data_IF_997087457445
#
_entry.id   IF_997087457445
#
_cell.length_a   1.000
_cell.length_b   1.000
_cell.length_c   1.000
_cell.angle_alpha   90.00
_cell.angle_beta   90.00
_cell.angle_gamma   90.00
#
_symmetry.space_group_name_H-M   'P 1'
#
loop_
_entity.id
_entity.type
_entity.pdbx_description
1 polymer ?
#
# COMPACT_ATOMS: atom_id res chain seq x y z
N UNK A 1 -5.12 8.98 -10.27
CA UNK A 1 -4.21 8.28 -9.79
C UNK A 1 -3.17 8.19 -11.64
N UNK A 2 -1.90 7.82 -11.04
CA UNK A 2 -0.99 8.47 -12.26
C UNK A 2 -1.41 6.95 -13.89
N UNK A 3 -1.28 7.47 -14.31
CA UNK A 3 -1.08 6.49 -15.80
C UNK A 3 0.22 5.52 -15.28
N UNK A 4 0.34 4.19 -15.18
CA UNK A 4 1.57 2.89 -15.09
C UNK A 4 2.46 3.74 -16.08
N UNK A 5 1.86 3.69 -17.55
CA UNK A 5 3.08 4.25 -18.63
C UNK A 5 4.02 5.93 -18.31
N UNK A 6 3.18 6.46 -17.49
CA UNK A 6 3.91 7.58 -17.72
C UNK A 6 4.64 7.66 -16.22
N UNK A 7 4.74 6.70 -15.39
CA UNK A 7 5.27 6.46 -14.07
C UNK A 7 6.27 5.58 -14.71
N UNK A 8 6.10 4.61 -15.85
CA UNK A 8 7.17 3.89 -16.48
C UNK A 8 8.43 5.09 -17.01
N UNK A 9 7.82 5.96 -18.23
CA UNK A 9 8.69 6.76 -18.34
C UNK A 9 9.22 7.54 -17.85
N UNK A 10 8.65 8.26 -16.76
CA UNK A 10 9.30 9.14 -15.14
C UNK A 10 10.55 7.96 -14.31
N UNK A 11 10.36 6.86 -14.68
CA UNK A 11 11.76 5.45 -14.09
C UNK A 11 11.16 5.62 -12.75
N UNK A 12 9.59 5.74 -12.44
CA UNK A 12 8.85 5.36 -11.34
C UNK A 12 8.50 3.97 -11.54
N UNK A 13 8.81 3.61 -12.25
CA UNK A 13 8.08 1.79 -12.36
C UNK A 13 9.21 1.08 -13.47
N UNK A 14 9.42 0.14 -12.79
CA UNK A 14 10.51 -0.67 -13.40
C UNK A 14 9.82 -1.53 -14.62
N UNK A 15 10.77 -1.97 -15.56
CA UNK A 15 10.45 -2.49 -16.92
C UNK A 15 9.67 -3.96 -16.43
N UNK A 16 10.12 -4.59 -15.21
CA UNK A 16 9.04 -5.83 -14.79
C UNK A 16 7.99 -5.72 -14.08
N UNK A 17 8.09 -4.35 -13.36
CA UNK A 17 6.72 -4.20 -13.06
C UNK A 17 5.35 -3.98 -14.34
N UNK A 18 6.10 -3.03 -15.04
CA UNK A 18 5.44 -2.65 -16.18
C UNK A 18 4.77 -4.20 -17.31
N UNK A 19 5.73 -4.89 -17.23
CA UNK A 19 5.88 -6.12 -17.95
C UNK A 19 4.25 -7.09 -17.07
N UNK A 20 4.35 -7.09 -15.58
CA UNK A 20 3.74 -7.80 -14.70
C UNK A 20 2.01 -6.95 -14.58
N UNK A 21 2.29 -6.00 -14.75
CA UNK A 21 1.13 -5.12 -14.81
C UNK A 21 0.31 -5.51 -16.27
N UNK A 22 0.98 -4.84 -17.47
CA UNK A 22 0.27 -5.51 -18.57
C UNK A 22 -0.20 -6.66 -19.20
N UNK A 23 0.77 -7.83 -18.56
CA UNK A 23 0.07 -9.07 -18.34
C UNK A 23 -1.08 -9.41 -17.53
N UNK A 24 -1.29 -8.77 -16.56
CA UNK A 24 -2.65 -8.52 -15.93
C UNK A 24 -3.85 -8.24 -16.63
N UNK A 25 -3.04 -6.61 -17.40
CA UNK A 25 -4.46 -5.95 -17.81
C UNK A 25 -4.54 -6.38 -19.50
N UNK A 26 -4.09 -7.40 -19.85
CA UNK A 26 -4.73 -8.07 -20.87
C UNK A 26 -5.06 -9.05 -20.74
N UNK A 27 -4.28 -10.50 -20.08
CA UNK A 27 -5.28 -11.39 -19.61
C UNK A 27 -6.09 -11.23 -18.69
N UNK A 28 -6.47 -10.59 -17.75
CA UNK A 28 -7.37 -10.35 -16.55
C UNK A 28 -6.45 -10.82 -15.22
N UNK A 29 -7.46 -11.56 -14.30
CA UNK A 29 -7.01 -12.28 -13.01
C UNK A 29 -5.88 -13.45 -13.29
N UNK A 30 -4.43 -13.04 -13.19
CA UNK A 30 -3.11 -14.00 -13.31
C UNK A 30 -3.13 -14.61 -11.83
N UNK A 31 -3.13 -16.33 -11.83
CA UNK A 31 -1.79 -17.00 -10.41
C UNK A 31 -0.40 -16.56 -10.81
N UNK A 32 0.35 -16.75 -10.17
CA UNK A 32 1.98 -16.82 -10.25
C UNK A 32 2.31 -17.27 -11.12
N UNK A 33 1.75 -18.80 -11.37
CA UNK A 33 2.84 -19.49 -12.62
C UNK A 33 2.30 -18.88 -13.81
N UNK A 34 1.34 -18.35 -14.08
CA UNK A 34 0.62 -17.79 -15.56
C UNK A 34 0.90 -16.63 -15.88
N UNK A 35 1.65 -15.70 -14.01
CA UNK A 35 1.73 -14.70 -14.57
C UNK A 35 2.96 -14.61 -14.81
N UNK A 36 4.19 -15.65 -14.45
CA UNK A 36 5.43 -15.49 -14.84
C UNK A 36 5.36 -15.75 -16.25
N UNK A 37 4.59 -16.88 -17.13
CA UNK A 37 4.71 -16.72 -18.21
C UNK A 37 4.36 -15.73 -19.25
N UNK A 38 3.07 -15.16 -19.23
CA UNK A 38 2.66 -14.07 -19.60
C UNK A 38 3.75 -13.27 -19.65
N UNK A 39 4.31 -12.31 -18.29
CA UNK A 39 5.58 -11.57 -18.23
C UNK A 39 6.56 -12.25 -18.82
N UNK A 40 6.71 -12.79 -19.67
CA UNK A 40 8.35 -13.84 -20.34
C UNK A 40 9.27 -13.83 -18.97
N UNK A 41 8.83 -14.15 -17.43
CA UNK A 41 9.81 -14.46 -16.89
C UNK A 41 9.78 -15.82 -15.95
N UNK A 42 9.71 -17.08 -16.68
CA UNK A 42 10.07 -17.84 -16.57
C UNK A 42 10.94 -18.44 -16.18
N UNK A 43 12.16 -17.91 -16.56
CA UNK A 43 13.41 -18.72 -15.84
C UNK A 43 13.50 -18.57 -14.61
N UNK A 44 14.26 -19.37 -13.90
CA UNK A 44 14.16 -19.41 -12.11
C UNK A 44 15.04 -18.69 -11.93
N UNK A 45 16.18 -17.99 -12.56
CA UNK A 45 16.29 -16.83 -12.14
C UNK A 45 15.86 -15.32 -12.35
N UNK A 46 14.92 -15.59 -13.20
CA UNK A 46 13.69 -14.32 -12.98
C UNK A 46 12.75 -14.18 -11.90
N UNK A 47 13.02 -15.53 -10.50
CA UNK A 47 11.92 -15.50 -9.96
C UNK A 47 12.01 -14.06 -8.60
N UNK A 48 13.44 -13.95 -8.45
CA UNK A 48 13.51 -12.55 -7.11
C UNK A 48 13.03 -11.18 -7.81
N UNK A 49 13.19 -11.27 -9.43
CA UNK A 49 12.71 -10.03 -9.84
C UNK A 49 11.28 -10.00 -9.86
N UNK A 50 10.73 -10.89 -10.16
CA UNK A 50 8.67 -11.59 -10.23
C UNK A 50 8.66 -10.50 -9.00
N UNK A 51 9.00 -11.29 -8.09
CA UNK A 51 8.91 -11.05 -6.55
C UNK A 51 9.02 -9.46 -6.60
N UNK A 52 10.31 -8.81 -6.44
CA UNK A 52 10.28 -7.31 -6.20
C UNK A 52 9.40 -6.66 -6.76
N UNK A 53 9.02 -7.09 -8.47
CA UNK A 53 8.26 -6.31 -9.32
C UNK A 53 6.56 -6.52 -8.62
N UNK A 54 6.38 -7.21 -8.08
CA UNK A 54 5.31 -7.54 -7.37
C UNK A 54 4.92 -7.02 -6.46
N UNK A 55 5.74 -6.59 -5.38
CA UNK A 55 6.10 -5.65 -3.93
C UNK A 55 5.69 -4.16 -4.78
N UNK A 56 6.85 -4.13 -5.94
CA UNK A 56 6.38 -2.69 -5.62
C UNK A 56 4.92 -2.54 -6.28
N UNK A 57 4.19 -3.45 -7.55
CA UNK A 57 3.06 -2.68 -7.87
C UNK A 57 1.83 -3.53 -6.58
N UNK A 58 2.31 -3.75 -5.95
CA UNK A 58 1.43 -3.96 -4.47
C UNK A 58 1.63 -2.63 -3.38
N UNK A 59 2.69 -2.26 -3.66
CA UNK A 59 3.17 -0.86 -2.52
C UNK A 59 2.71 0.16 -3.13
N UNK A 60 2.78 0.09 -4.49
CA UNK A 60 2.31 1.41 -5.47
C UNK A 60 0.38 0.95 -5.67
N UNK A 61 -0.28 0.36 -4.62
CA UNK A 61 -1.54 -0.38 -5.02
C UNK A 61 -2.23 -0.16 -6.46
N UNK A 62 -1.18 -0.91 -7.39
CA UNK A 62 -1.60 -1.37 -8.70
C UNK A 62 -2.56 -2.68 -9.23
N UNK A 63 -1.93 -3.53 -7.91
CA UNK A 63 -2.50 -5.20 -7.99
C UNK A 63 -2.63 -5.15 -6.42
N UNK A 64 -3.58 -6.61 -6.44
CA UNK A 64 -3.51 -7.19 -4.78
C UNK A 64 -3.91 -8.21 -5.72
N UNK A 65 -3.95 -9.18 -4.47
CA UNK A 65 -3.79 -10.27 -4.32
C UNK A 65 -5.56 -10.63 -4.14
N UNK A 66 -6.30 -11.48 -5.32
CA UNK A 66 -7.71 -11.63 -4.90
C UNK A 66 -7.74 -12.96 -4.78
N UNK A 67 -7.31 -13.69 -4.60
CA UNK A 67 -7.47 -14.76 -4.74
C UNK A 67 -6.27 -16.14 -4.35
N UNK A 68 -6.59 -17.25 -4.37
CA UNK A 68 -5.76 -18.77 -4.22
C UNK A 68 -6.27 -19.69 -5.32
N UNK A 69 -4.92 -20.14 -6.67
CA UNK A 69 -5.77 -20.68 -7.53
C UNK A 69 -5.00 -22.24 -7.33
N UNK A 70 -5.26 -23.45 -7.69
CA UNK A 70 -4.43 -24.52 -7.02
C UNK A 70 -3.62 -24.90 -8.33
N UNK A 71 -2.37 -24.00 -8.33
CA UNK A 71 -1.35 -24.04 -9.41
C UNK A 71 -0.22 -24.70 -8.39
N UNK A 72 0.57 -24.77 -9.14
CA UNK A 72 2.30 -24.67 -8.95
C UNK A 72 2.83 -25.89 -8.02
N UNK A 73 4.02 -26.09 -7.88
CA UNK A 73 4.82 -26.91 -7.01
C UNK A 73 4.00 -27.13 -5.72
N UNK A 74 3.57 -26.17 -5.09
CA UNK A 74 2.91 -26.08 -4.10
C UNK A 74 1.42 -26.19 -3.59
N UNK A 75 0.82 -26.68 -4.57
CA UNK A 75 -0.82 -26.84 -5.29
C UNK A 75 -1.44 -25.75 -5.18
N UNK A 76 -1.06 -24.37 -4.62
CA UNK A 76 -1.55 -23.47 -4.18
C UNK A 76 -0.77 -21.77 -5.19
N UNK A 77 -1.51 -21.06 -5.79
CA UNK A 77 -0.83 -20.00 -5.95
C UNK A 77 -1.45 -18.93 -5.93
N UNK A 78 -0.66 -17.42 -5.68
CA UNK A 78 -1.72 -16.44 -5.24
C UNK A 78 -2.20 -15.99 -7.01
N UNK A 79 -3.47 -15.28 -6.95
CA UNK A 79 -3.81 -15.16 -8.31
C UNK A 79 -4.13 -13.20 -7.96
N UNK A 80 -3.72 -12.54 -9.04
CA UNK A 80 -3.44 -11.16 -8.91
C UNK A 80 -4.54 -10.53 -9.90
N UNK A 81 -4.79 -9.12 -9.68
CA UNK A 81 -5.64 -8.31 -10.22
C UNK A 81 -5.40 -6.75 -10.29
N UNK A 82 -5.50 -6.16 -11.19
CA UNK A 82 -5.55 -4.61 -10.96
C UNK A 82 -6.38 -4.20 -10.07
N UNK A 83 -6.23 -3.21 -9.17
CA UNK A 83 -6.45 -2.45 -8.32
C UNK A 83 -8.07 -2.05 -8.88
N UNK A 84 -7.88 -1.27 -9.99
CA UNK A 84 -8.78 -0.42 -10.64
C UNK A 84 -9.92 -1.22 -10.83
N UNK A 85 -9.49 -2.04 -11.63
CA UNK A 85 -10.76 -3.28 -12.22
C UNK A 85 -11.30 -4.40 -11.25
N UNK A 86 -10.59 -4.24 -9.96
CA UNK A 86 -11.26 -5.30 -8.76
C UNK A 86 -12.22 -4.34 -8.07
N UNK A 87 -11.70 -2.98 -7.79
CA UNK A 87 -12.47 -1.95 -7.13
C UNK A 87 -12.58 -0.77 -8.24
N UNK A 88 -13.73 -0.70 -9.19
CA UNK A 88 -14.22 -0.19 -10.10
C UNK A 88 -14.34 1.55 -9.83
N UNK A 89 -15.28 1.59 -8.70
CA UNK A 89 -15.83 2.72 -8.28
C UNK A 89 -14.67 3.71 -7.19
N UNK A 90 -13.30 3.31 -6.98
CA UNK A 90 -12.63 3.28 -5.56
C UNK A 90 -12.24 5.58 -6.63
N UNK A 91 -11.54 5.20 -7.70
CA UNK A 91 -11.03 6.68 -8.61
C UNK A 91 -12.15 7.37 -8.19
N UNK A 92 -13.75 7.28 -8.37
CA UNK A 92 -14.90 8.23 -8.03
C UNK A 92 -15.04 8.07 -6.80
N UNK A 93 -14.87 7.38 -5.85
CA UNK A 93 -14.90 7.62 -4.24
C UNK A 93 -13.79 8.51 -3.85
N UNK A 94 -12.66 8.72 -4.36
CA UNK A 94 -11.40 9.29 -3.91
C UNK A 94 -11.09 10.98 -4.05
N UNK A 95 -12.14 10.77 -5.13
CA UNK A 95 -12.06 11.89 -5.81
C UNK A 95 -12.29 13.53 -4.63
N UNK A 96 -13.29 13.33 -4.53
CA UNK A 96 -13.46 14.38 -3.43
C UNK A 96 -12.90 14.27 -1.94
N UNK A 97 -11.92 13.35 -1.97
CA UNK A 97 -10.99 13.32 -0.49
C UNK A 97 -9.49 13.92 -0.92
N UNK A 98 -9.64 15.16 0.14
CA UNK A 98 -8.27 15.86 0.16
C UNK A 98 -7.24 14.62 0.85
N UNK A 99 -6.14 14.97 0.09
CA UNK A 99 -4.67 14.27 0.76
C UNK A 99 -4.76 14.73 2.55
N UNK A 100 -4.61 15.74 2.86
CA UNK A 100 -4.94 15.91 3.78
C UNK A 100 -5.66 15.60 5.29
N UNK A 101 -7.29 15.17 4.62
CA UNK A 101 -7.62 14.48 5.10
C UNK A 101 -8.17 12.98 5.18
N UNK A 102 -7.50 11.89 3.81
CA UNK A 102 -6.78 11.08 3.56
C UNK A 102 -5.57 10.67 4.86
N UNK A 103 -4.61 11.48 4.79
CA UNK A 103 -3.54 11.06 6.09
C UNK A 103 -4.00 11.42 7.77
N UNK A 104 -4.53 12.34 8.07
CA UNK A 104 -6.04 12.16 8.96
C UNK A 104 -6.51 10.66 9.31
N UNK A 105 -7.19 10.61 8.70
CA UNK A 105 -8.08 9.51 8.57
C UNK A 105 -7.48 8.02 8.83
N UNK A 106 -6.43 8.29 8.24
CA UNK A 106 -5.01 7.07 8.17
C UNK A 106 -4.18 6.66 9.45
N UNK A 107 -3.85 7.67 10.33
CA UNK A 107 -3.54 7.95 11.28
C UNK A 107 -4.06 7.79 12.11
N UNK A 108 -5.19 7.95 12.13
CA UNK A 108 -6.27 7.97 13.37
C UNK A 108 -6.98 6.56 13.31
N UNK A 109 -6.82 5.74 12.32
CA UNK A 109 -7.43 4.29 12.40
C UNK A 109 -6.14 3.95 12.22
N UNK A 110 -4.77 4.16 12.26
CA UNK A 110 -3.74 3.40 12.93
C UNK A 110 -3.26 3.21 14.22
N UNK A 111 -3.79 4.57 15.69
CA UNK A 111 -4.03 5.00 16.52
C UNK A 111 -5.05 4.20 17.80
N UNK A 112 -6.07 3.50 16.39
CA UNK A 112 -7.73 3.27 17.30
C UNK A 112 -6.96 1.64 17.34
N UNK A 113 -6.05 1.33 15.96
CA UNK A 113 -5.74 0.10 16.28
C UNK A 113 -4.65 -0.94 17.16
N UNK A 114 -3.62 0.14 17.34
CA UNK A 114 -2.45 -0.17 18.49
C UNK A 114 -2.86 0.94 19.68
N UNK A 115 -3.69 1.02 20.06
CA UNK A 115 -3.73 1.73 21.65
C UNK A 115 -2.92 3.18 21.36
N UNK A 116 -1.54 2.92 21.07
CA UNK A 116 -0.72 4.07 21.77
C UNK A 116 0.41 3.48 20.50
N UNK A 117 1.19 4.87 20.20
CA UNK A 117 2.02 4.83 19.42
C UNK A 117 3.04 5.85 19.34
N UNK A 118 4.32 5.79 19.28
CA UNK A 118 5.48 7.18 18.73
C UNK A 118 5.19 7.59 17.88
N UNK A 119 5.70 8.93 17.45
CA UNK A 119 5.60 9.58 16.27
C UNK A 119 6.83 8.66 15.34
N UNK A 120 8.17 7.90 16.19
CA UNK A 120 8.90 7.18 15.10
C UNK A 120 8.14 5.97 14.39
N UNK A 121 7.31 5.60 15.51
CA UNK A 121 6.01 4.53 14.83
C UNK A 121 5.38 4.64 13.68
N UNK A 122 4.58 5.66 14.02
CA UNK A 122 3.62 6.36 13.15
C UNK A 122 4.59 6.27 11.55
N UNK A 123 5.59 6.98 11.39
CA UNK A 123 6.44 7.32 10.62
C UNK A 123 6.77 6.33 10.28
N UNK A 124 7.29 5.10 10.53
CA UNK A 124 7.85 4.02 9.83
C UNK A 124 6.69 2.91 9.52
N UNK A 125 5.28 3.02 9.94
CA UNK A 125 4.44 2.42 9.48
C UNK A 125 3.79 3.22 7.45
N UNK A 126 3.91 4.33 7.99
CA UNK A 126 3.20 5.40 6.89
C UNK A 126 4.81 5.40 5.87
N UNK A 127 5.97 5.16 5.87
CA UNK A 127 6.98 5.42 5.07
C UNK A 127 6.66 4.60 3.78
N UNK A 128 5.53 3.79 3.19
CA UNK A 128 5.87 3.09 2.19
C UNK A 128 4.48 4.32 1.35
N UNK A 129 4.22 5.25 2.27
CA UNK A 129 3.44 6.22 1.13
C UNK A 129 4.20 7.24 0.93
N UNK A 130 5.37 7.47 1.42
CA UNK A 130 6.31 8.61 0.79
C UNK A 130 5.89 9.71 1.67
N UNK A 131 5.22 9.80 2.62
CA UNK A 131 4.84 11.12 3.01
C UNK A 131 6.15 11.61 3.56
N UNK A 132 6.30 12.81 3.86
CA UNK A 132 7.63 14.11 4.43
C UNK A 132 7.13 13.96 5.66
N UNK A 133 8.54 14.46 6.10
CA UNK A 133 8.46 14.63 7.58
C UNK A 133 7.47 15.61 8.34
N UNK A 134 7.57 16.90 7.25
CA UNK A 134 6.53 17.61 7.66
C UNK A 134 5.43 17.45 7.24
N UNK A 135 4.58 16.58 6.32
CA UNK A 135 3.67 16.25 5.97
C UNK A 135 2.79 15.24 7.69
N UNK A 136 3.76 14.22 7.67
CA UNK A 136 3.96 13.56 9.09
C UNK A 136 3.20 14.34 10.43
N UNK A 137 3.92 15.84 10.70
CA UNK A 137 3.91 16.66 11.80
C UNK A 137 3.13 17.00 12.03
N UNK A 138 2.41 17.60 10.71
CA UNK A 138 1.55 18.53 10.44
C UNK A 138 0.19 17.46 10.46
N UNK A 139 0.13 16.48 10.20
CA UNK A 139 -1.18 15.68 10.15
C UNK A 139 -1.36 15.20 11.47
N UNK A 140 -0.46 15.22 12.62
CA UNK A 140 0.22 14.90 14.30
C UNK A 140 -0.93 16.26 14.80
N UNK A 141 -0.09 17.31 14.31
CA UNK A 141 -0.45 18.62 14.93
C UNK A 141 -2.13 18.38 14.80
N UNK A 142 -2.50 18.65 13.57
CA UNK A 142 -3.90 18.97 13.04
C UNK A 142 -5.00 17.86 14.11
N UNK A 143 -4.69 16.41 14.46
CA UNK A 143 -5.14 15.19 15.05
C UNK A 143 -5.32 16.11 16.74
N UNK A 144 -4.00 16.20 17.27
CA UNK A 144 -4.24 16.82 18.67
C UNK A 144 -4.72 18.24 18.74
N UNK A 145 -4.55 19.41 17.89
CA UNK A 145 -5.67 20.25 17.68
C UNK A 145 -7.40 19.98 17.87
N UNK A 146 -7.73 19.29 16.66
CA UNK A 146 -8.82 18.84 16.36
C UNK A 146 -9.79 17.90 17.69
N UNK A 147 -8.77 17.90 18.71
CA UNK A 147 -8.97 16.51 20.38
C UNK A 147 -9.09 15.09 19.77
N UNK A 148 -9.11 14.53 18.31
CA UNK A 148 -9.19 13.35 18.28
C UNK A 148 -8.11 12.38 18.56
N UNK A 149 -7.03 13.23 18.76
CA UNK A 149 -6.03 12.44 19.80
C UNK A 149 -5.12 13.46 20.45
N UNK A 150 -4.06 12.56 21.45
CA UNK A 150 -3.99 12.93 22.56
C UNK A 150 -2.64 12.69 23.10
N UNK A 151 -1.40 13.67 23.16
CA UNK A 151 -0.67 13.02 23.85
C UNK A 151 -0.24 12.57 25.78
N UNK A 152 0.11 11.07 25.89
CA UNK A 152 0.23 10.89 26.74
C UNK A 152 1.57 9.91 27.56
N UNK A 153 1.98 10.36 28.29
CA UNK A 153 2.93 9.34 29.33
C UNK A 153 2.40 7.95 29.70
N UNK A 154 3.35 7.05 29.44
CA UNK A 154 2.79 5.57 29.75
C UNK A 154 3.62 5.46 30.52
N UNK A 155 3.30 4.78 31.91
CA UNK A 155 3.91 4.12 32.75
C UNK A 155 5.17 3.03 32.42
N UNK A 156 6.34 3.07 32.48
CA UNK A 156 7.50 2.14 31.76
C UNK A 156 8.06 2.74 30.42
N UNK A 157 7.43 3.33 30.26
CA UNK A 157 8.02 3.84 28.58
C UNK A 157 8.61 5.38 28.55
N UNK A 158 9.24 4.69 27.54
CA UNK A 158 10.17 6.70 27.44
C UNK A 158 9.43 7.30 26.27
N UNK A 159 9.02 8.65 26.74
CA UNK A 159 8.69 9.67 26.02
C UNK A 159 7.36 9.67 25.78
N UNK A 160 5.97 10.60 25.12
CA UNK A 160 4.93 10.62 25.02
C UNK A 160 4.58 9.67 23.97
N UNK A 161 3.10 9.40 24.17
CA UNK A 161 2.42 8.67 22.96
C UNK A 161 0.99 9.03 22.47
N UNK A 162 1.21 8.88 21.49
CA UNK A 162 -0.45 9.66 20.75
C UNK A 162 -1.46 7.87 21.03
N UNK A 163 -2.41 8.68 21.56
CA UNK A 163 -3.20 7.61 21.28
C UNK A 163 -4.56 8.55 21.23
N UNK A 164 -5.55 6.93 20.55
CA UNK A 164 -7.05 7.83 19.80
C UNK A 164 -7.66 8.44 21.18
N UNK A 165 -8.52 9.65 21.28
CA UNK A 165 -10.05 9.97 22.26
C UNK A 165 -10.63 9.52 21.39
N UNK A 166 -10.73 8.81 19.77
CA UNK A 166 -12.34 7.81 20.11
C UNK A 166 -12.63 6.77 20.92
N UNK A 167 -13.83 6.83 21.42
CA UNK A 167 -14.41 5.68 22.24
C UNK A 167 -14.20 4.36 20.80
N UNK A 168 -13.66 2.96 21.10
CA UNK A 168 -13.83 1.98 20.19
C UNK A 168 -15.86 1.22 20.37
#
# INVERSE_FOLDING_TARGET
MTDYRQEYADGKLTAEAKAIYEAILENGPLDTVRLRREARMSAESAKSRLDRALTELQVGLKVLPTGVAYAGAWKYAFTYEIMQRWFADLPQRARPIQRAEARRVLVQRYLDSVAAADRKMIAKVFHVLKWTSRELEWTIATLLEEGTTQEVGIEGLKGLRLVSTRAS
#
